data_IF_427734099849
#
_entry.id   IF_427734099849
#
_cell.length_a   1.000
_cell.length_b   1.000
_cell.length_c   1.000
_cell.angle_alpha   90.00
_cell.angle_beta   90.00
_cell.angle_gamma   90.00
#
_symmetry.space_group_name_H-M   'P 1'
#
loop_
_entity.id
_entity.type
_entity.pdbx_description
1 polymer ?
#
# COMPACT_ATOMS: atom_id res chain seq x y z
N UNK A 1 -19.07 4.73 -17.20
CA UNK A 1 -17.86 3.72 -17.98
C UNK A 1 -16.93 4.42 -18.86
N UNK A 2 -15.61 3.90 -18.86
CA UNK A 2 -14.67 4.57 -19.54
C UNK A 2 -14.17 3.15 -20.38
N UNK A 3 -13.86 3.90 -21.73
CA UNK A 3 -13.57 2.93 -22.74
C UNK A 3 -11.99 2.29 -22.41
N UNK A 4 -11.61 0.87 -22.65
CA UNK A 4 -10.78 0.13 -22.02
C UNK A 4 -9.36 1.02 -22.72
N UNK A 5 -8.33 0.91 -21.89
CA UNK A 5 -7.09 1.57 -22.61
C UNK A 5 -5.76 1.08 -23.78
N UNK A 6 -6.32 -0.20 -24.08
CA UNK A 6 -5.75 -1.41 -24.92
C UNK A 6 -6.87 -1.82 -25.96
N UNK A 7 -8.19 -1.48 -26.22
CA UNK A 7 -9.12 -1.80 -27.01
C UNK A 7 -8.36 -1.55 -28.41
N UNK A 8 -7.67 -0.27 -28.71
CA UNK A 8 -6.70 -0.80 -30.05
C UNK A 8 -5.69 -2.09 -30.09
N UNK A 9 -5.25 -2.97 -29.02
CA UNK A 9 -4.64 -4.22 -29.54
C UNK A 9 -6.06 -5.21 -29.70
N UNK A 10 -7.08 -5.46 -29.02
CA UNK A 10 -8.19 -6.36 -28.94
C UNK A 10 -8.93 -5.94 -29.94
N UNK A 11 -9.17 -5.46 -31.04
CA UNK A 11 -10.17 -4.63 -31.99
C UNK A 11 -11.30 -5.57 -32.31
N UNK A 12 -11.34 -6.93 -32.30
CA UNK A 12 -12.21 -8.09 -32.12
C UNK A 12 -13.27 -8.33 -30.75
N UNK A 13 -12.60 -7.46 -29.44
CA UNK A 13 -13.09 -7.53 -28.42
C UNK A 13 -13.66 -5.98 -27.89
N UNK A 14 -15.24 -6.50 -27.90
CA UNK A 14 -15.74 -5.09 -27.08
C UNK A 14 -14.73 -4.05 -25.98
N UNK A 15 -14.28 -2.85 -25.90
CA UNK A 15 -13.89 -1.83 -25.50
C UNK A 15 -14.63 -1.70 -24.02
N UNK A 16 -15.46 -2.36 -23.57
CA UNK A 16 -16.60 -2.24 -22.50
C UNK A 16 -16.40 -3.97 -22.05
N UNK A 17 -15.48 -4.90 -22.13
CA UNK A 17 -15.79 -6.45 -22.20
C UNK A 17 -15.05 -6.43 -21.13
N UNK A 18 -15.82 -7.06 -19.62
CA UNK A 18 -14.85 -7.26 -18.08
C UNK A 18 -14.21 -8.65 -18.53
N UNK A 19 -12.97 -8.83 -18.28
CA UNK A 19 -12.12 -10.23 -18.41
C UNK A 19 -12.34 -11.48 -19.82
N UNK A 20 -12.60 -10.55 -20.76
CA UNK A 20 -12.90 -10.69 -22.10
C UNK A 20 -13.83 -11.96 -21.55
N UNK A 21 -15.04 -11.98 -21.54
CA UNK A 21 -16.07 -12.79 -21.04
C UNK A 21 -15.66 -14.07 -20.24
N UNK A 22 -14.27 -14.16 -19.98
CA UNK A 22 -13.90 -15.43 -18.94
C UNK A 22 -13.34 -14.70 -17.71
N UNK A 23 -14.30 -14.34 -16.47
CA UNK A 23 -14.12 -13.49 -15.42
C UNK A 23 -13.65 -14.93 -14.16
N UNK A 24 -13.59 -15.87 -14.56
CA UNK A 24 -12.64 -16.97 -13.77
C UNK A 24 -11.66 -16.92 -13.73
N UNK A 25 -10.82 -16.86 -15.12
CA UNK A 25 -9.87 -17.43 -15.77
C UNK A 25 -8.50 -16.23 -15.83
N UNK A 26 -10.17 -14.91 -16.12
CA UNK A 26 -9.52 -13.97 -16.73
C UNK A 26 -9.28 -12.40 -15.69
N UNK A 27 -8.52 -12.40 -14.76
CA UNK A 27 -8.23 -11.02 -14.24
C UNK A 27 -8.26 -10.06 -14.86
N UNK A 28 -8.88 -9.00 -14.98
CA UNK A 28 -8.54 -7.43 -16.43
C UNK A 28 -7.31 -6.91 -15.14
N UNK A 29 -6.50 -7.14 -14.97
CA UNK A 29 -5.04 -6.87 -14.38
C UNK A 29 -5.13 -4.79 -14.90
N UNK A 30 -5.72 -4.27 -14.17
CA UNK A 30 -6.08 -2.97 -14.36
C UNK A 30 -5.06 -2.05 -14.53
N UNK A 31 -3.86 -2.33 -14.93
CA UNK A 31 -2.39 -2.05 -14.23
C UNK A 31 -2.81 -2.12 -12.91
N UNK A 32 -2.96 -2.81 -12.10
CA UNK A 32 -3.58 -3.01 -10.95
C UNK A 32 -1.92 -3.24 -9.75
N UNK A 33 -1.67 -1.85 -9.10
CA UNK A 33 -0.32 -2.39 -8.48
C UNK A 33 -0.52 -3.18 -7.33
N UNK A 34 -1.77 -3.69 -6.96
CA UNK A 34 -1.99 -4.80 -5.93
C UNK A 34 -3.22 -5.67 -6.87
N UNK A 35 -2.61 -7.21 -6.48
CA UNK A 35 -3.69 -7.78 -7.20
C UNK A 35 -3.59 -9.28 -6.22
N UNK A 36 -4.43 -10.11 -6.21
CA UNK A 36 -4.38 -11.94 -5.75
C UNK A 36 -4.33 -12.42 -7.00
N UNK A 37 -3.07 -14.05 -6.65
CA UNK A 37 -3.32 -14.78 -7.26
C UNK A 37 -4.18 -16.12 -6.43
N UNK A 38 -4.30 -17.12 -6.63
CA UNK A 38 -4.93 -18.32 -5.94
C UNK A 38 -4.69 -19.40 -6.57
N UNK A 39 -3.54 -20.38 -5.76
CA UNK A 39 -3.32 -21.58 -6.63
C UNK A 39 -3.43 -22.41 -5.44
N UNK A 40 -4.32 -23.74 -5.65
CA UNK A 40 -4.09 -24.42 -4.44
C UNK A 40 -5.53 -23.97 -3.26
N UNK A 41 -4.53 -24.15 -1.94
CA UNK A 41 -4.43 -23.03 -1.16
C UNK A 41 -3.68 -22.13 -0.78
N UNK A 42 -2.80 -21.33 -2.11
CA UNK A 42 -1.91 -20.33 -1.61
C UNK A 42 -2.22 -19.59 -2.18
N UNK A 43 -3.37 -18.13 -1.60
CA UNK A 43 -3.11 -16.94 -1.83
C UNK A 43 -1.97 -16.00 -1.82
N UNK A 44 -1.44 -15.39 -3.12
CA UNK A 44 -0.39 -15.02 -3.24
C UNK A 44 -0.85 -12.90 -3.75
N UNK A 45 -0.40 -12.43 -2.92
CA UNK A 45 -0.58 -11.03 -2.86
C UNK A 45 0.53 -10.36 -3.47
N UNK A 46 0.47 -10.01 -4.69
CA UNK A 46 1.12 -9.05 -5.62
C UNK A 46 1.11 -7.79 -5.57
N UNK A 47 2.41 -7.16 -5.40
CA UNK A 47 2.65 -5.30 -4.76
C UNK A 47 3.61 -5.07 -5.92
N UNK A 48 3.31 -4.22 -6.75
CA UNK A 48 4.29 -3.11 -7.71
C UNK A 48 4.25 -1.81 -7.27
N UNK A 49 4.67 -1.18 -6.11
CA UNK A 49 5.10 0.10 -6.01
C UNK A 49 6.34 0.83 -6.29
N UNK A 50 6.43 2.21 -6.12
CA UNK A 50 7.40 3.23 -5.90
C UNK A 50 7.45 3.71 -4.75
N UNK A 51 8.87 4.35 -4.26
CA UNK A 51 9.23 4.94 -3.16
C UNK A 51 10.19 6.34 -3.93
N UNK A 52 9.46 7.32 -3.32
CA UNK A 52 9.90 8.48 -3.71
C UNK A 52 10.41 9.32 -2.78
N UNK A 53 11.57 9.58 -2.54
CA UNK A 53 12.04 10.75 -1.20
C UNK A 53 11.63 12.39 -1.84
N UNK A 54 10.77 12.76 -1.34
CA UNK A 54 9.83 14.05 -1.26
C UNK A 54 10.71 14.92 -0.12
N UNK A 55 11.98 14.66 1.38
CA UNK A 55 11.81 15.37 1.41
C UNK A 55 13.29 15.88 1.58
N UNK A 56 13.48 16.74 2.51
CA UNK A 56 14.89 17.32 2.56
C UNK A 56 15.98 16.44 3.39
N UNK A 57 15.99 15.03 3.68
CA UNK A 57 16.58 14.13 4.30
C UNK A 57 17.37 13.52 3.19
N UNK A 58 18.67 12.86 3.27
CA UNK A 58 19.70 12.36 2.73
C UNK A 58 19.07 10.81 3.39
N UNK A 59 18.09 10.16 1.85
CA UNK A 59 18.19 8.97 2.85
C UNK A 59 18.46 8.09 1.47
N UNK A 60 18.61 6.73 1.87
CA UNK A 60 18.95 5.77 0.88
C UNK A 60 17.96 5.25 0.65
N UNK A 61 16.89 5.61 -0.80
CA UNK A 61 15.57 5.10 -1.22
C UNK A 61 15.62 3.80 -1.81
N UNK A 62 16.54 3.20 -1.98
CA UNK A 62 17.03 1.81 -2.42
C UNK A 62 16.63 1.13 -1.24
N UNK A 63 17.05 1.25 -0.32
CA UNK A 63 17.44 0.57 0.80
C UNK A 63 15.78 0.54 1.70
N UNK A 64 15.29 1.58 1.83
CA UNK A 64 14.02 2.29 2.16
C UNK A 64 13.15 1.22 1.43
N UNK A 65 12.88 1.60 -0.19
CA UNK A 65 12.12 0.21 -0.60
C UNK A 65 12.43 -1.44 -0.32
N UNK A 66 13.32 -2.02 -0.48
CA UNK A 66 13.89 -3.29 0.14
C UNK A 66 13.63 -2.92 1.86
N UNK A 67 13.74 -2.44 2.75
CA UNK A 67 13.17 -2.28 4.00
C UNK A 67 11.48 -2.58 4.15
N UNK A 68 10.94 -1.57 3.12
CA UNK A 68 9.57 -1.60 2.92
C UNK A 68 8.90 -3.07 2.17
N UNK A 69 9.51 -3.67 1.42
CA UNK A 69 9.29 -4.84 1.04
C UNK A 69 9.11 -5.91 1.68
N UNK A 70 10.70 -5.79 2.72
CA UNK A 70 10.18 -7.24 3.74
C UNK A 70 9.83 -6.90 4.53
N UNK A 71 9.19 -5.73 5.39
CA UNK A 71 8.23 -5.19 6.48
C UNK A 71 7.03 -5.71 5.74
N UNK A 72 6.68 -5.57 4.60
CA UNK A 72 4.99 -5.96 4.01
C UNK A 72 5.44 -7.78 3.72
N UNK A 73 6.20 -7.99 3.34
CA UNK A 73 6.48 -10.08 3.13
C UNK A 73 6.41 -9.97 4.81
N UNK A 74 6.86 -9.96 5.29
CA UNK A 74 6.99 -10.66 6.94
C UNK A 74 5.51 -10.14 7.80
N UNK A 75 4.75 -9.13 7.60
CA UNK A 75 3.82 -8.98 8.40
C UNK A 75 2.49 -9.47 7.84
N UNK A 76 2.70 -9.16 6.46
CA UNK A 76 1.59 -9.90 5.78
C UNK A 76 1.34 -11.61 5.51
N UNK A 77 2.66 -12.40 5.51
CA UNK A 77 2.59 -13.48 5.14
C UNK A 77 1.81 -14.40 6.38
N UNK A 78 1.26 -15.90 6.31
CA UNK A 78 1.20 -16.33 7.13
C UNK A 78 -0.19 -17.10 7.06
N UNK A 79 -1.01 -18.23 7.91
CA UNK A 79 -2.00 -18.65 7.35
C UNK A 79 -3.12 -17.96 8.04
N UNK A 80 -4.27 -18.28 7.16
CA UNK A 80 -5.50 -17.75 7.63
C UNK A 80 -7.11 -18.98 7.06
N UNK A 81 -8.39 -18.37 7.97
CA UNK A 81 -9.26 -19.19 8.02
C UNK A 81 -10.19 -18.72 6.94
N UNK A 82 -10.69 -19.34 6.00
CA UNK A 82 -12.16 -18.66 5.41
C UNK A 82 -13.04 -20.13 5.14
N UNK A 83 -14.42 -19.74 6.01
CA UNK A 83 -15.34 -20.73 5.71
C UNK A 83 -14.91 -22.30 6.13
N UNK A 84 -14.25 -22.17 7.14
CA UNK A 84 -13.43 -23.79 7.50
C UNK A 84 -12.24 -24.04 6.90
N UNK A 85 -12.17 -23.71 5.49
CA UNK A 85 -10.51 -23.75 4.86
C UNK A 85 -9.50 -23.37 5.32
N UNK A 86 -8.54 -23.68 5.46
CA UNK A 86 -7.31 -23.34 5.66
C UNK A 86 -6.34 -22.62 4.24
N UNK A 87 -6.25 -21.30 4.27
CA UNK A 87 -5.08 -21.16 3.27
C UNK A 87 -4.10 -20.61 3.97
N UNK A 88 -3.11 -20.22 2.75
CA UNK A 88 -1.80 -19.60 3.32
C UNK A 88 -1.29 -18.09 1.90
N UNK A 89 -1.48 -16.83 2.98
CA UNK A 89 -1.32 -15.42 2.34
C UNK A 89 0.10 -15.63 2.10
N UNK A 90 0.53 -15.85 0.79
CA UNK A 90 2.04 -14.88 0.76
C UNK A 90 2.16 -13.83 -0.39
N UNK A 91 3.29 -13.42 -0.59
CA UNK A 91 3.38 -12.25 -0.81
C UNK A 91 4.67 -11.81 -1.92
N UNK A 92 4.40 -11.21 -2.66
CA UNK A 92 5.10 -11.00 -4.00
C UNK A 92 5.48 -9.15 -3.93
N UNK A 93 6.63 -9.20 -3.57
CA UNK A 93 6.34 -7.51 -3.67
C UNK A 93 7.78 -6.69 -4.55
N UNK A 94 7.05 -5.92 -4.94
CA UNK A 94 8.37 -5.57 -5.90
C UNK A 94 8.34 -3.77 -5.58
N UNK A 95 8.92 -3.15 -4.88
CA UNK A 95 9.07 -1.75 -4.66
C UNK A 95 10.61 -0.95 -5.54
N UNK A 96 10.00 -0.47 -6.20
CA UNK A 96 11.45 1.01 -7.04
C UNK A 96 11.77 1.80 -6.42
N UNK A 97 12.61 2.30 -5.87
CA UNK A 97 12.83 4.02 -5.81
C UNK A 97 13.32 4.17 -7.12
N UNK A 98 12.28 5.71 -7.16
CA UNK A 98 12.21 6.48 -8.30
C UNK A 98 12.63 7.86 -7.68
N UNK A 99 13.12 8.55 -8.69
CA UNK A 99 13.72 10.01 -8.38
C UNK A 99 13.05 11.17 -8.63
N UNK A 100 11.96 10.72 -9.24
CA UNK A 100 10.54 11.59 -9.84
C UNK A 100 9.22 10.95 -10.03
N UNK A 101 8.38 11.50 -9.63
CA UNK A 101 6.94 11.45 -10.47
C UNK A 101 7.24 11.08 -11.82
N UNK A 102 7.82 11.75 -12.67
CA UNK A 102 8.02 11.38 -14.13
C UNK A 102 8.40 9.80 -14.69
N UNK A 103 8.81 8.93 -13.05
CA UNK A 103 8.76 7.67 -13.11
C UNK A 103 7.63 7.34 -12.80
N UNK A 104 6.99 7.63 -12.18
CA UNK A 104 5.22 6.70 -12.02
C UNK A 104 4.47 7.11 -12.24
N UNK A 105 3.71 5.58 -12.78
CA UNK A 105 2.83 5.43 -13.46
C UNK A 105 1.59 5.86 -13.06
N UNK A 106 0.53 6.20 -13.39
CA UNK A 106 -1.04 6.42 -12.41
C UNK A 106 -1.49 5.04 -11.89
N UNK A 107 -0.90 4.09 -12.49
CA UNK A 107 -1.80 3.37 -11.79
C UNK A 107 -0.87 2.50 -10.80
N UNK A 108 0.58 3.12 -10.03
CA UNK A 108 1.52 2.51 -9.01
C UNK A 108 0.70 3.01 -7.68
N UNK A 109 1.37 2.00 -7.12
CA UNK A 109 1.07 2.34 -5.37
C UNK A 109 2.46 3.27 -5.07
N UNK A 110 1.98 4.37 -4.42
CA UNK A 110 3.83 5.28 -4.13
C UNK A 110 3.68 5.57 -2.63
N UNK A 111 4.56 5.47 -2.33
CA UNK A 111 5.40 5.53 -0.59
C UNK A 111 6.18 6.72 -1.55
N UNK A 112 5.98 7.51 -0.36
CA UNK A 112 6.30 9.03 0.01
C UNK A 112 6.90 9.69 0.93
N UNK A 113 8.42 9.36 0.89
CA UNK A 113 8.64 10.07 2.17
C UNK A 113 9.05 11.49 2.36
N UNK A 114 8.56 12.37 3.38
CA UNK A 114 7.96 13.49 3.54
C UNK A 114 9.20 14.04 4.96
N UNK A 115 9.40 15.32 5.10
CA UNK A 115 9.44 16.22 5.98
C UNK A 115 8.52 16.45 7.21
N UNK A 116 8.82 15.69 8.18
CA UNK A 116 8.06 15.39 9.55
C UNK A 116 8.57 16.11 11.00
N UNK A 117 8.09 16.91 11.05
CA UNK A 117 8.10 17.84 12.66
C UNK A 117 8.25 16.93 14.47
N UNK A 118 7.97 15.01 13.96
CA UNK A 118 7.51 14.10 14.71
C UNK A 118 6.76 14.53 15.83
N UNK A 119 5.89 15.63 15.68
CA UNK A 119 4.68 16.08 16.75
C UNK A 119 3.64 15.24 16.39
N UNK A 120 2.76 14.95 15.07
CA UNK A 120 1.82 14.36 14.71
C UNK A 120 1.93 13.38 14.23
N UNK A 121 0.94 12.42 13.28
CA UNK A 121 1.51 11.14 12.71
C UNK A 121 2.59 11.28 12.16
N UNK A 122 3.00 9.49 11.81
CA UNK A 122 4.58 9.50 10.93
C UNK A 122 3.99 8.76 9.81
N UNK A 123 2.74 8.21 9.91
CA UNK A 123 2.36 7.76 8.08
C UNK A 123 0.86 8.52 8.15
N UNK A 124 0.27 8.61 6.55
CA UNK A 124 -1.02 8.58 6.22
C UNK A 124 -1.44 8.11 4.89
N UNK A 125 -2.37 7.05 4.88
CA UNK A 125 -2.99 6.60 3.70
C UNK A 125 -3.67 7.69 2.55
N UNK A 126 -3.76 7.95 1.73
CA UNK A 126 -5.03 9.08 1.49
C UNK A 126 -6.23 8.52 1.41
N UNK A 127 -6.23 7.39 1.34
CA UNK A 127 -7.74 6.73 2.02
C UNK A 127 -7.36 5.09 2.08
N UNK A 128 -8.33 4.60 2.75
CA UNK A 128 -8.38 3.11 2.34
C UNK A 128 -8.52 2.81 1.30
N UNK A 129 -7.63 1.77 1.06
CA UNK A 129 -7.53 0.59 -0.19
C UNK A 129 -7.03 1.99 -0.92
N UNK A 130 -6.13 3.50 -1.01
CA UNK A 130 -5.81 4.27 -1.78
C UNK A 130 -4.57 4.01 -2.32
N UNK A 131 -3.95 4.76 -3.45
CA UNK A 131 -3.01 4.62 -3.43
C UNK A 131 -1.61 5.27 -2.75
N UNK A 132 -1.72 6.29 -2.03
CA UNK A 132 -0.49 6.94 -1.79
C UNK A 132 -0.39 6.87 0.00
N UNK A 133 0.82 6.42 0.36
CA UNK A 133 1.49 6.38 1.76
C UNK A 133 2.59 7.49 1.98
N UNK A 134 2.14 8.48 2.87
CA UNK A 134 2.96 8.94 2.88
C UNK A 134 3.15 8.76 3.91
N UNK A 135 4.49 8.80 3.92
CA UNK A 135 5.47 8.52 5.62
C UNK A 135 6.51 9.24 6.11
N UNK A 136 7.23 9.94 7.49
CA UNK A 136 7.86 10.48 7.90
C UNK A 136 9.14 10.19 7.31
N UNK A 137 10.13 11.18 6.97
CA UNK A 137 11.55 10.75 5.99
C UNK A 137 12.21 10.43 7.47
N UNK A 138 12.38 11.18 8.60
CA UNK A 138 12.99 10.73 9.60
C UNK A 138 12.71 8.96 10.44
N UNK A 139 12.24 8.56 9.63
CA UNK A 139 12.23 6.66 9.80
C UNK A 139 13.37 6.51 9.21
N UNK A 140 14.16 6.95 8.19
CA UNK A 140 14.76 6.34 6.97
C UNK A 140 15.52 6.93 7.00
N UNK A 141 15.98 8.39 7.53
CA UNK A 141 16.83 8.98 7.41
C UNK A 141 18.32 8.26 7.83
N UNK A 142 19.35 8.57 6.62
CA UNK A 142 20.30 7.95 6.74
C UNK A 142 21.82 8.88 7.76
N UNK A 143 21.57 9.63 8.84
CA UNK A 143 21.79 9.88 9.92
C UNK A 143 21.81 9.48 10.96
N UNK A 144 20.76 8.26 11.02
CA UNK A 144 19.97 7.64 12.20
C UNK A 144 20.19 6.70 11.61
N UNK A 145 21.95 6.02 12.76
CA UNK A 145 22.52 5.05 13.28
C UNK A 145 21.52 3.85 13.41
N UNK A 146 20.67 3.81 13.95
CA UNK A 146 19.40 2.63 14.09
C UNK A 146 18.43 2.87 13.19
N UNK A 147 18.06 3.77 12.28
CA UNK A 147 17.35 3.25 10.89
C UNK A 147 18.69 2.59 9.88
N UNK A 148 19.80 2.74 9.76
CA UNK A 148 20.83 1.96 9.04
C UNK A 148 20.85 0.51 9.87
N UNK A 149 20.95 0.22 10.97
CA UNK A 149 21.38 -1.25 11.73
C UNK A 149 20.52 -1.71 12.00
N UNK A 150 19.22 -1.58 12.17
CA UNK A 150 18.11 -2.30 12.90
C UNK A 150 16.58 -1.63 11.84
N UNK A 151 16.06 -2.59 11.10
CA UNK A 151 15.45 -2.65 10.11
C UNK A 151 13.76 -2.46 10.30
N UNK A 152 13.17 -3.22 11.68
CA UNK A 152 11.89 -3.94 12.00
C UNK A 152 11.34 -2.88 12.54
N UNK A 153 11.57 -1.98 13.13
CA UNK A 153 11.18 -0.87 14.05
C UNK A 153 10.63 0.41 13.28
N UNK A 154 11.34 0.70 12.06
CA UNK A 154 11.22 2.02 11.30
C UNK A 154 10.13 1.80 9.75
N UNK A 155 10.37 0.71 9.68
CA UNK A 155 9.62 -0.39 8.76
C UNK A 155 8.04 -0.03 8.60
N UNK A 156 7.56 -0.18 10.21
CA UNK A 156 6.51 -0.37 10.55
C UNK A 156 5.45 0.95 10.32
N UNK A 157 5.44 1.88 10.60
CA UNK A 157 4.71 2.81 10.19
C UNK A 157 4.51 2.27 8.30
N UNK A 158 5.80 2.68 7.61
CA UNK A 158 5.13 1.92 6.07
C UNK A 158 4.32 1.20 5.99
N UNK A 159 4.44 -0.14 6.38
CA UNK A 159 3.78 -1.34 6.80
C UNK A 159 2.52 -1.66 7.30
N UNK A 160 2.09 -0.29 8.08
CA UNK A 160 0.71 -0.04 8.68
C UNK A 160 -0.14 1.03 7.98
N UNK A 161 0.40 1.52 6.89
CA UNK A 161 0.11 2.52 6.02
C UNK A 161 -0.41 1.48 4.29
N UNK A 162 0.48 0.63 4.54
CA UNK A 162 0.31 -0.37 3.68
C UNK A 162 -1.30 -1.16 4.00
N UNK A 163 -1.29 -1.70 5.00
CA UNK A 163 -2.38 -2.22 5.10
C UNK A 163 -3.88 -1.25 5.24
N UNK A 164 -3.69 -0.13 4.96
CA UNK A 164 -4.53 0.80 4.67
C UNK A 164 -5.01 1.10 2.92
N UNK A 165 -3.46 1.27 2.60
CA UNK A 165 -3.82 0.80 0.91
C UNK A 165 -4.05 -0.80 0.72
N UNK A 166 -4.17 -1.74 1.39
CA UNK A 166 -4.50 -2.81 0.99
C UNK A 166 -5.91 -3.06 1.79
N UNK A 167 -6.39 -2.40 2.26
CA UNK A 167 -8.07 -2.40 2.83
C UNK A 167 -8.42 -2.25 4.14
N UNK A 168 -7.42 -2.69 4.89
CA UNK A 168 -7.78 -2.77 6.40
C UNK A 168 -8.11 -1.32 7.31
N UNK A 169 -8.71 -0.99 7.65
CA UNK A 169 -8.84 -0.06 8.91
C UNK A 169 -8.25 -0.38 10.15
N UNK A 170 -8.42 0.61 10.74
CA UNK A 170 -8.43 0.32 12.58
C UNK A 170 -9.82 -0.50 13.05
N UNK A 171 -10.77 0.04 12.64
CA UNK A 171 -11.75 -0.96 12.97
C UNK A 171 -11.66 -2.81 12.87
N UNK A 172 -10.77 -2.99 12.22
CA UNK A 172 -10.51 -4.37 12.04
C UNK A 172 -9.84 -5.29 12.65
N UNK A 173 -8.90 -4.38 13.73
CA UNK A 173 -8.30 -5.08 14.60
C UNK A 173 -8.52 -5.84 15.89
N UNK A 174 -8.13 -7.25 15.90
CA UNK A 174 -8.26 -7.87 16.61
C UNK A 174 -7.12 -8.14 17.63
N UNK A 175 -7.66 -7.99 18.78
CA UNK A 175 -6.75 -7.86 20.17
C UNK A 175 -5.38 -7.18 20.32
N UNK A 176 -4.45 -7.40 21.36
CA UNK A 176 -3.34 -6.39 21.69
C UNK A 176 -2.08 -7.19 20.84
N UNK A 177 -1.39 -6.34 19.85
CA UNK A 177 -0.52 -6.34 19.16
C UNK A 177 -0.85 -6.86 17.97
N UNK A 178 -1.57 -6.46 16.65
CA UNK A 178 -2.15 -5.97 15.87
C UNK A 178 -1.16 -4.70 14.63
N UNK A 179 -1.19 -5.07 13.84
CA UNK A 179 -0.60 -4.32 13.41
C UNK A 179 -1.18 -2.63 12.75
N UNK A 180 -2.57 -3.00 12.49
CA UNK A 180 -3.48 -2.27 12.36
C UNK A 180 -3.91 -1.64 13.70
N UNK A 181 -3.55 -2.09 14.89
CA UNK A 181 -3.52 -0.73 16.02
C UNK A 181 -2.95 0.22 16.08
N UNK A 182 -3.56 1.56 16.05
CA UNK A 182 -3.01 3.13 16.51
C UNK A 182 -2.13 2.87 17.50
N UNK A 183 -0.54 3.24 17.62
CA UNK A 183 0.20 2.97 18.72
C UNK A 183 0.70 2.23 19.58
N UNK A 184 0.01 0.83 19.27
CA UNK A 184 0.56 -0.18 19.97
C UNK A 184 1.91 -0.64 18.60
N UNK A 185 2.47 -1.51 19.65
CA UNK A 185 4.22 -2.59 18.91
C UNK A 185 3.46 -3.42 17.97
N UNK A 186 2.41 -3.65 18.09
CA UNK A 186 2.05 -4.48 16.99
C UNK A 186 3.04 -5.05 15.68
N UNK A 187 3.05 -5.99 14.88
CA UNK A 187 3.99 -5.79 13.96
C UNK A 187 3.21 -6.90 12.87
N UNK A 188 2.34 -7.65 13.02
CA UNK A 188 1.98 -8.45 12.45
C UNK A 188 0.40 -8.48 11.69
N UNK A 189 -0.17 -8.40 10.60
CA UNK A 189 -1.75 -8.41 10.69
C UNK A 189 -2.17 -9.88 10.96
N UNK A 190 -3.38 -10.44 11.65
CA UNK A 190 -3.89 -11.23 12.56
C UNK A 190 -4.58 -12.04 11.26
N UNK A 191 -5.04 -13.58 11.19
CA UNK A 191 -5.72 -14.57 10.85
C UNK A 191 -7.10 -14.01 9.83
N UNK A 192 -7.90 -12.93 10.79
CA UNK A 192 -9.31 -12.12 10.31
C UNK A 192 -8.65 -11.47 9.25
N UNK A 193 -7.81 -10.35 9.74
CA UNK A 193 -7.14 -9.50 8.70
C UNK A 193 -6.36 -9.70 7.34
N UNK A 194 -6.13 -11.15 7.31
CA UNK A 194 -5.74 -11.92 6.07
C UNK A 194 -6.84 -11.99 5.38
N UNK A 195 -7.65 -12.92 5.87
CA UNK A 195 -8.92 -13.12 5.24
C UNK A 195 -9.61 -12.01 4.66
N UNK A 196 -9.29 -10.47 5.37
CA UNK A 196 -10.69 -9.42 5.11
C UNK A 196 -9.51 -8.97 3.78
N UNK A 197 -8.29 -8.81 3.69
CA UNK A 197 -7.17 -8.50 2.21
C UNK A 197 -8.14 -9.21 1.28
N UNK A 198 -8.47 -10.32 1.20
CA UNK A 198 -9.09 -11.17 -0.22
C UNK A 198 -10.39 -10.48 -0.40
N UNK A 199 -11.52 -10.85 0.82
CA UNK A 199 -12.91 -10.20 1.06
C UNK A 199 -12.50 -8.35 0.14
N UNK A 200 -12.04 -8.00 0.88
CA UNK A 200 -12.07 -6.35 0.45
C UNK A 200 -11.30 -5.99 -0.85
N UNK A 201 -10.68 -6.62 -1.26
CA UNK A 201 -9.92 -7.32 -2.69
C UNK A 201 -10.57 -5.90 -4.09
N UNK A 202 -12.19 -5.65 -4.00
CA UNK A 202 -12.77 -5.47 -5.21
C UNK A 202 -12.28 -3.54 -4.81
N UNK A 203 -11.57 -3.10 -3.68
CA UNK A 203 -11.92 -1.92 -2.69
C UNK A 203 -10.31 -1.44 -2.51
N UNK A 204 -9.57 -1.99 -2.74
CA UNK A 204 -8.16 -1.50 -3.70
C UNK A 204 -7.92 -1.02 -4.47
N UNK A 205 -6.61 -0.38 -4.83
CA UNK A 205 -5.91 0.34 -6.08
C UNK A 205 -6.77 1.94 -6.45
N UNK A 206 -7.56 2.81 -5.51
CA UNK A 206 -8.38 3.26 -5.62
C UNK A 206 -7.56 5.22 -5.74
N UNK A 207 -8.47 5.81 -6.19
CA UNK A 207 -7.86 7.42 -6.29
C UNK A 207 -6.74 7.39 -7.07
N UNK A 208 -5.97 8.72 -7.58
CA UNK A 208 -5.16 9.14 -8.07
C UNK A 208 -3.98 8.93 -7.22
N UNK A 209 -2.47 8.35 -7.82
CA UNK A 209 -1.41 8.59 -7.26
C UNK A 209 -0.56 9.86 -7.09
N UNK A 210 -1.30 11.05 -7.78
CA UNK A 210 -0.42 12.26 -8.45
C UNK A 210 -2.06 13.48 -8.31
N UNK A 211 -1.15 14.24 -8.07
CA UNK A 211 -2.19 16.18 -7.96
C UNK A 211 -0.99 16.65 -8.63
N UNK A 212 -1.37 17.39 -9.81
CA UNK A 212 -0.53 18.80 -10.62
C UNK A 212 1.27 18.25 -10.78
N UNK A 213 1.12 17.18 -10.96
CA UNK A 213 3.08 16.48 -11.37
C UNK A 213 3.19 16.02 -9.89
N UNK A 214 2.60 16.38 -8.44
CA UNK A 214 3.30 15.82 -7.53
C UNK A 214 2.59 15.07 -6.65
N UNK A 215 3.24 14.18 -5.86
CA UNK A 215 2.70 12.94 -4.72
C UNK A 215 1.07 13.70 -4.76
N UNK A 216 -0.24 12.63 -4.66
CA UNK A 216 -0.90 13.20 -4.26
C UNK A 216 -1.26 13.63 -2.60
N UNK A 217 -1.44 14.86 -2.35
CA UNK A 217 -1.53 15.74 -0.97
C UNK A 217 -2.57 15.42 -0.40
N UNK A 218 -3.43 15.06 -0.53
CA UNK A 218 -4.71 14.57 0.40
C UNK A 218 -5.11 13.44 0.90
N UNK A 219 -5.69 13.12 1.81
CA UNK A 219 -5.93 12.06 3.18
C UNK A 219 -7.52 12.46 2.66
N UNK A 220 -8.39 11.40 2.82
CA UNK A 220 -9.46 11.45 2.62
C UNK A 220 -10.29 10.60 3.63
N UNK A 221 -10.71 11.40 5.01
CA UNK A 221 -11.24 10.12 6.41
C UNK A 221 -12.56 9.69 5.66
N UNK A 222 -12.41 8.10 5.83
CA UNK A 222 -13.71 7.61 5.46
C UNK A 222 -14.64 7.85 6.90
N UNK A 223 -14.64 8.41 8.01
CA UNK A 223 -15.50 8.59 8.93
C UNK A 223 -15.97 10.01 9.11
N UNK A 224 -15.11 10.95 9.12
CA UNK A 224 -15.47 12.31 8.85
C UNK A 224 -15.80 12.72 7.80
N UNK A 225 -15.58 11.87 6.29
CA UNK A 225 -16.21 12.09 5.07
C UNK A 225 -15.39 13.52 4.87
N UNK A 226 -14.65 13.99 5.51
CA UNK A 226 -13.74 15.11 5.23
C UNK A 226 -12.37 14.86 4.75
N UNK A 227 -11.61 15.88 3.96
CA UNK A 227 -10.52 16.00 3.19
C UNK A 227 -9.63 16.33 3.72
N UNK A 228 -8.61 16.15 4.31
CA UNK A 228 -7.64 16.75 5.19
C UNK A 228 -5.90 16.83 3.91
N UNK A 229 -5.44 17.94 3.66
CA UNK A 229 -4.26 17.65 2.97
C UNK A 229 -3.04 17.42 4.31
N UNK A 230 -2.13 16.38 3.40
CA UNK A 230 -1.34 15.17 4.45
C UNK A 230 -0.52 16.13 5.58
N UNK A 231 -0.10 17.37 5.19
CA UNK A 231 0.94 18.04 5.56
C UNK A 231 0.25 18.39 7.47
N UNK A 232 -1.04 18.71 7.30
CA UNK A 232 -1.82 18.96 8.65
C UNK A 232 -1.96 18.09 9.41
N UNK A 233 -1.79 16.46 8.92
CA UNK A 233 -2.07 15.21 9.84
C UNK A 233 -0.51 14.85 10.86
N UNK A 234 0.26 15.26 9.54
CA UNK A 234 1.56 14.83 10.37
C UNK A 234 2.52 16.00 10.63
N UNK A 235 1.72 17.10 10.85
CA UNK A 235 2.13 18.23 11.40
C UNK A 235 3.72 19.20 10.60
N UNK A 236 3.77 19.25 9.48
CA UNK A 236 4.78 19.51 8.64
C UNK A 236 5.23 20.66 8.77
N UNK A 237 6.67 20.78 8.52
CA UNK A 237 7.13 22.61 8.43
C UNK A 237 7.01 22.76 6.56
#
# INVERSE_FOLDING_TARGET
MKVDRYSEKYLSLSPYQYGANNPVNNIEVNGDSIWYTLKDNVVTMHLTAKVINNSSDNINVKRAASDIAFGISDAFNGEFQDNNQKFILKTDIQIKAVNSMKEVSQSDHLFVLEDANGKGARGATNMPGGKVMTIASSDYANDNWFSDHFSWNTTKTAVHEFGHAAGLTHEDVKGNNDLMQQGNAGTKVTSYERALLIIRSHSINRGPNAFLGKPYPFVHDPISKQTYPVYKLLNWK
#
